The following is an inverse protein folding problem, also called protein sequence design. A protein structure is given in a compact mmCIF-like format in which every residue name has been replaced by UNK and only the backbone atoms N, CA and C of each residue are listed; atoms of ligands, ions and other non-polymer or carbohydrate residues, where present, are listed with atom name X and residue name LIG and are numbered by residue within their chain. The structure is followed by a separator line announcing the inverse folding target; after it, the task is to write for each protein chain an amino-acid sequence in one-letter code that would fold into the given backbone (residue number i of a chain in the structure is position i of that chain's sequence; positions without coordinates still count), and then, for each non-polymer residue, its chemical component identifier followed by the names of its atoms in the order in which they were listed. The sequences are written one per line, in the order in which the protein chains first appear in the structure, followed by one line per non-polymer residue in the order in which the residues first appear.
data_IF_076003162203
#
_entry.id   IF_076003162203
#
_cell.length_a   1.000
_cell.length_b   1.000
_cell.length_c   1.000
_cell.angle_alpha   90.00
_cell.angle_beta   90.00
_cell.angle_gamma   90.00
#
_symmetry.space_group_name_H-M   'P 1'
#
loop_
_entity.id
_entity.type
_entity.pdbx_description
1 polymer ?
#
# COMPACT_ATOMS: atom_id res chain seq x y z
N UNK A 1 -3.42 31.78 -50.71
CA UNK A 1 -2.16 31.13 -50.90
C UNK A 1 -1.51 30.49 -49.57
N UNK A 2 -0.59 29.46 -49.81
CA UNK A 2 0.40 28.83 -48.95
C UNK A 2 -0.06 27.88 -47.30
N UNK A 3 -0.91 27.22 -47.25
CA UNK A 3 -0.07 26.18 -46.61
C UNK A 3 0.84 25.42 -46.81
N UNK A 4 2.18 25.60 -46.75
CA UNK A 4 3.42 25.07 -45.96
C UNK A 4 4.30 25.35 -45.00
N UNK A 5 3.68 26.01 -44.10
CA UNK A 5 5.03 25.78 -42.72
C UNK A 5 5.12 24.47 -42.24
N UNK A 6 6.02 23.39 -42.33
CA UNK A 6 6.31 22.36 -41.44
C UNK A 6 7.25 22.81 -40.15
N UNK A 7 6.22 22.95 -39.13
CA UNK A 7 6.71 23.11 -37.87
C UNK A 7 5.82 21.90 -37.14
N UNK A 8 7.18 20.94 -36.82
CA UNK A 8 6.68 19.49 -36.09
C UNK A 8 5.76 20.36 -34.64
N UNK A 9 4.97 20.23 -34.17
CA UNK A 9 4.11 20.58 -33.21
C UNK A 9 4.29 19.41 -32.27
N UNK A 10 5.42 19.07 -31.43
CA UNK A 10 5.75 18.26 -30.15
C UNK A 10 4.39 18.63 -29.67
N UNK A 11 3.63 17.27 -29.35
CA UNK A 11 2.17 17.75 -28.16
C UNK A 11 2.96 17.56 -27.03
N UNK A 12 3.01 18.16 -26.46
CA UNK A 12 3.10 18.25 -24.87
C UNK A 12 1.91 17.49 -24.04
N UNK A 13 1.97 16.43 -23.59
CA UNK A 13 1.10 15.59 -23.59
C UNK A 13 1.42 16.10 -21.94
N UNK A 14 0.46 16.20 -21.14
CA UNK A 14 0.56 17.07 -19.95
C UNK A 14 -0.50 15.86 -18.81
N UNK A 15 0.88 14.70 -18.70
CA UNK A 15 0.08 14.01 -17.94
C UNK A 15 -0.71 14.37 -16.56
N UNK A 16 -1.76 14.73 -16.76
CA UNK A 16 -2.53 15.24 -15.34
C UNK A 16 -2.07 13.99 -14.11
N UNK A 17 -0.67 13.65 -13.08
CA UNK A 17 -0.94 12.89 -12.19
C UNK A 17 -2.41 13.24 -11.17
N UNK A 18 -3.10 13.33 -11.26
CA UNK A 18 -4.39 13.63 -10.40
C UNK A 18 -5.04 11.94 -9.70
N UNK A 19 -4.17 11.57 -9.18
CA UNK A 19 -5.03 10.30 -9.11
C UNK A 19 -4.46 10.09 -7.07
N UNK A 20 -5.12 10.35 -6.38
CA UNK A 20 -4.62 11.32 -5.25
C UNK A 20 -4.63 9.97 -3.77
N UNK A 21 -4.30 8.93 -4.73
CA UNK A 21 -4.06 7.83 -4.02
C UNK A 21 -3.38 6.74 -4.82
N UNK A 22 -2.46 6.73 -5.90
CA UNK A 22 -1.39 6.14 -6.20
C UNK A 22 -0.27 5.92 -5.62
N UNK A 23 -0.14 6.68 -4.48
CA UNK A 23 1.04 6.87 -3.23
C UNK A 23 1.09 5.76 -2.47
N UNK A 24 0.41 4.26 -2.89
CA UNK A 24 -0.07 3.27 -2.23
C UNK A 24 1.20 2.53 -1.34
N UNK A 25 2.46 3.06 -1.70
CA UNK A 25 3.46 2.40 -0.79
C UNK A 25 3.70 2.70 0.18
N UNK A 26 3.46 3.88 0.73
CA UNK A 26 3.41 4.54 1.89
C UNK A 26 2.97 3.85 3.21
N UNK A 27 1.58 2.86 2.76
CA UNK A 27 1.31 2.10 3.40
C UNK A 27 1.66 0.69 3.75
N UNK A 28 2.61 0.68 2.66
CA UNK A 28 3.24 -1.04 2.70
C UNK A 28 4.64 -1.32 3.77
N UNK A 29 4.52 -1.57 4.86
CA UNK A 29 5.93 -1.70 5.28
C UNK A 29 6.80 -3.06 5.32
N UNK A 30 6.20 -3.74 4.27
CA UNK A 30 6.95 -5.04 3.08
C UNK A 30 6.56 -6.28 4.08
N UNK A 31 6.35 -7.18 2.99
CA UNK A 31 6.29 -8.38 4.23
C UNK A 31 6.49 -9.16 5.13
N UNK A 32 5.63 -9.30 6.04
CA UNK A 32 6.08 -9.86 7.35
C UNK A 32 5.91 -11.27 7.49
N UNK A 33 6.26 -11.69 8.50
CA UNK A 33 7.12 -13.23 8.18
C UNK A 33 6.31 -13.17 10.06
N UNK A 34 5.98 -14.28 10.13
CA UNK A 34 6.12 -14.39 11.77
C UNK A 34 5.57 -16.17 11.86
N UNK A 35 4.99 -16.70 13.40
CA UNK A 35 4.64 -17.76 14.11
C UNK A 35 3.49 -17.50 14.96
N UNK A 36 2.65 -18.10 15.29
CA UNK A 36 1.89 -18.35 16.59
C UNK A 36 2.17 -19.17 17.42
N UNK A 37 2.47 -19.15 19.17
CA UNK A 37 2.92 -20.16 19.53
C UNK A 37 1.91 -20.32 21.06
N UNK A 38 1.52 -21.20 21.75
CA UNK A 38 0.86 -21.23 23.12
C UNK A 38 2.18 -20.55 23.92
N UNK A 39 1.46 -19.92 25.30
CA UNK A 39 1.67 -19.48 26.02
C UNK A 39 2.47 -20.67 27.00
N UNK A 40 3.57 -20.60 26.81
CA UNK A 40 3.82 -21.63 28.46
C UNK A 40 3.98 -22.89 27.31
N UNK A 41 3.24 -23.82 26.73
CA UNK A 41 4.12 -24.55 25.98
C UNK A 41 5.18 -24.69 24.87
N UNK A 42 5.12 -23.56 24.62
CA UNK A 42 5.63 -23.04 23.28
C UNK A 42 5.28 -23.66 21.98
N UNK A 43 4.33 -24.44 22.04
CA UNK A 43 3.84 -25.44 20.29
C UNK A 43 3.42 -24.18 19.32
N UNK A 44 3.32 -24.56 18.60
CA UNK A 44 2.81 -24.37 17.15
C UNK A 44 1.41 -23.90 17.57
N UNK A 45 0.81 -23.55 17.11
CA UNK A 45 -0.97 -22.99 17.13
C UNK A 45 -1.14 -22.89 15.35
N UNK A 46 -2.16 -23.77 14.99
CA UNK A 46 -2.58 -23.93 13.79
C UNK A 46 -4.03 -22.96 13.53
N UNK A 47 -4.22 -22.62 12.73
CA UNK A 47 -5.44 -22.06 12.22
C UNK A 47 -5.69 -20.42 13.09
N UNK A 48 -4.77 -19.93 13.89
CA UNK A 48 -4.84 -19.00 14.38
C UNK A 48 -5.02 -17.81 13.17
N UNK A 49 -6.51 -16.51 13.26
CA UNK A 49 -6.29 -15.42 12.87
C UNK A 49 -5.62 -14.48 13.48
N UNK A 50 -4.70 -14.23 12.43
CA UNK A 50 -3.48 -12.81 12.49
C UNK A 50 -4.17 -11.58 11.29
N UNK A 51 -4.47 -10.97 12.38
CA UNK A 51 -4.88 -9.86 11.37
C UNK A 51 -3.79 -8.82 11.74
N UNK A 52 -3.20 -7.79 10.78
CA UNK A 52 -2.40 -6.49 11.16
C UNK A 52 -2.93 -5.60 10.24
N UNK A 53 -2.53 -3.94 11.04
CA UNK A 53 -2.76 -3.05 10.31
C UNK A 53 -2.17 -1.64 10.26
N UNK A 54 -1.83 -1.50 9.39
CA UNK A 54 -0.80 0.11 8.68
C UNK A 54 -1.80 0.76 8.94
N UNK A 55 -1.37 1.78 9.33
CA UNK A 55 -2.21 2.99 10.02
C UNK A 55 -0.76 4.49 9.65
N UNK A 56 -1.27 4.95 8.02
CA UNK A 56 -0.40 6.23 7.36
C UNK A 56 -1.49 7.03 7.29
N UNK A 57 -0.63 8.26 7.93
CA UNK A 57 -1.26 9.52 8.17
C UNK A 57 -0.51 10.54 6.73
N UNK A 58 -1.78 11.20 5.74
CA UNK A 58 -0.54 11.96 4.53
C UNK A 58 -1.40 13.47 4.61
N UNK A 59 -0.88 14.30 5.63
CA UNK A 59 -1.18 15.90 5.71
C UNK A 59 -0.37 16.61 4.40
N UNK A 60 -1.78 17.22 3.90
CA UNK A 60 -0.83 18.11 2.87
C UNK A 60 -0.53 19.64 3.50
N UNK A 61 -0.21 20.61 2.79
CA UNK A 61 0.10 22.01 3.14
C UNK A 61 -0.97 22.97 3.26
N UNK A 62 -2.45 22.65 2.89
CA UNK A 62 -3.31 22.93 3.57
C UNK A 62 -3.94 22.06 4.24
N UNK A 63 -4.72 22.65 5.46
CA UNK A 63 -4.95 21.37 6.94
C UNK A 63 -5.98 20.48 6.93
N UNK A 64 -5.70 19.48 5.55
CA UNK A 64 -6.01 18.29 5.15
C UNK A 64 -5.40 17.08 5.71
N UNK A 65 -5.95 16.31 6.90
CA UNK A 65 -4.78 15.08 7.29
C UNK A 65 -6.25 14.12 6.42
N UNK A 66 -5.57 13.35 5.86
CA UNK A 66 -6.47 11.74 5.43
C UNK A 66 -5.79 10.36 6.18
N UNK A 67 -6.31 10.11 6.80
CA UNK A 67 -6.09 8.83 8.02
C UNK A 67 -6.28 7.63 7.03
N UNK A 68 -5.11 6.94 6.49
CA UNK A 68 -5.60 5.34 5.39
C UNK A 68 -5.45 4.46 6.50
N UNK A 69 -6.44 3.21 6.50
CA UNK A 69 -5.70 2.18 7.14
C UNK A 69 -5.62 0.94 6.20
N UNK A 70 -4.65 0.23 6.10
CA UNK A 70 -4.41 -1.26 5.49
C UNK A 70 -4.72 -1.80 6.82
N UNK A 71 -5.91 -2.91 6.07
CA UNK A 71 -5.55 -4.48 6.94
C UNK A 71 -4.95 -5.23 5.81
N UNK A 72 -4.45 -6.47 6.44
CA UNK A 72 -3.94 -7.55 6.07
C UNK A 72 -4.37 -9.17 7.26
N UNK A 73 -5.06 -10.13 6.94
CA UNK A 73 -5.50 -10.89 7.34
C UNK A 73 -4.79 -12.51 7.21
N UNK A 74 -4.15 -13.40 7.69
CA UNK A 74 -3.56 -14.09 7.56
C UNK A 74 -4.05 -15.89 8.68
N UNK A 75 -4.29 -16.90 8.07
CA UNK A 75 -4.75 -18.09 9.06
C UNK A 75 -3.21 -18.64 9.08
N UNK A 76 -2.57 -18.81 10.50
CA UNK A 76 -1.33 -19.59 10.58
C UNK A 76 -1.63 -21.14 10.42
N UNK A 77 -0.79 -21.19 9.56
CA UNK A 77 -0.48 -22.96 8.65
C UNK A 77 -0.39 -23.82 9.75
N UNK A 78 0.02 -25.39 9.46
CA UNK A 78 0.04 -26.59 10.64
C UNK A 78 1.03 -26.42 11.45
N UNK A 79 2.50 -25.46 11.24
CA UNK A 79 3.55 -24.98 11.69
C UNK A 79 3.85 -23.36 12.64
N UNK A 80 2.20 -23.08 12.62
CA UNK A 80 1.81 -22.11 13.24
C UNK A 80 2.60 -20.45 12.38
N UNK A 81 3.00 -20.59 11.21
CA UNK A 81 3.46 -19.60 10.38
C UNK A 81 2.58 -19.00 9.81
N UNK A 82 2.72 -17.59 9.84
CA UNK A 82 1.88 -16.72 8.90
C UNK A 82 3.03 -15.89 8.16
#
# INVERSE_FOLDING_TARGET
MDLAGNGRRGWAVVALALCGCAGQDYLNGGPIDGMVLEEGTHQPVAGAVVVMEWQGDTGGPVESNTVCYHLEVAASDAQGKF
#
